data_IF_463287372463
#
_entry.id   IF_463287372463
#
_cell.length_a   1.000
_cell.length_b   1.000
_cell.length_c   1.000
_cell.angle_alpha   90.00
_cell.angle_beta   90.00
_cell.angle_gamma   90.00
#
_symmetry.space_group_name_H-M   'P 1'
#
loop_
_entity.id
_entity.type
_entity.pdbx_description
1 polymer ?
#
# COMPACT_ATOMS: atom_id res chain seq x y z
N UNK A 1 -51.06 -68.94 -55.55
CA UNK A 1 -51.78 -69.89 -54.92
C UNK A 1 -51.09 -69.79 -53.92
N UNK A 2 -51.75 -69.42 -52.36
CA UNK A 2 -50.71 -69.19 -50.97
C UNK A 2 -49.72 -67.87 -50.72
N UNK A 3 -49.71 -67.68 -49.49
CA UNK A 3 -50.37 -67.38 -48.36
C UNK A 3 -49.81 -66.25 -47.52
N UNK A 4 -50.23 -65.10 -46.95
CA UNK A 4 -49.40 -64.74 -46.20
C UNK A 4 -48.50 -64.69 -45.34
N UNK A 5 -47.17 -64.48 -44.51
CA UNK A 5 -47.12 -64.01 -43.17
C UNK A 5 -46.01 -62.81 -43.09
N UNK A 6 -46.59 -61.67 -42.25
CA UNK A 6 -45.31 -61.37 -41.45
C UNK A 6 -44.95 -61.43 -40.95
N UNK A 7 -43.81 -61.43 -40.69
CA UNK A 7 -42.88 -61.38 -39.17
C UNK A 7 -41.72 -60.71 -39.13
N UNK A 8 -41.87 -59.59 -37.59
CA UNK A 8 -40.86 -59.10 -37.43
C UNK A 8 -39.93 -59.50 -37.40
N UNK A 9 -38.77 -59.22 -37.13
CA UNK A 9 -37.37 -59.82 -37.03
C UNK A 9 -36.45 -58.55 -36.57
N UNK A 10 -36.35 -58.75 -35.40
CA UNK A 10 -35.35 -57.70 -34.49
C UNK A 10 -33.80 -57.81 -35.03
N UNK A 11 -32.95 -56.88 -35.67
CA UNK A 11 -31.44 -56.95 -35.48
C UNK A 11 -30.74 -56.08 -35.43
N UNK A 12 -30.04 -56.44 -34.48
CA UNK A 12 -29.03 -56.53 -33.39
C UNK A 12 -27.86 -55.65 -34.23
N UNK A 13 -27.49 -54.29 -34.48
CA UNK A 13 -26.41 -53.94 -35.39
C UNK A 13 -24.99 -53.32 -34.54
N UNK A 14 -24.35 -53.88 -34.39
CA UNK A 14 -22.74 -53.52 -33.62
C UNK A 14 -22.42 -52.99 -34.42
N UNK A 15 -22.18 -51.51 -34.01
CA UNK A 15 -21.36 -50.63 -35.08
C UNK A 15 -20.22 -49.98 -33.88
N UNK A 16 -18.93 -50.50 -33.94
CA UNK A 16 -17.58 -49.66 -33.42
C UNK A 16 -18.00 -48.20 -33.10
N UNK A 17 -17.26 -47.87 -31.73
CA UNK A 17 -16.78 -46.44 -31.83
C UNK A 17 -15.39 -45.95 -31.88
N UNK A 18 -15.26 -45.33 -32.29
CA UNK A 18 -13.97 -44.18 -32.54
C UNK A 18 -14.54 -43.21 -31.83
N UNK A 19 -13.95 -43.21 -30.31
CA UNK A 19 -13.78 -41.78 -29.53
C UNK A 19 -11.86 -41.62 -30.43
N UNK A 20 -12.11 -40.54 -30.73
CA UNK A 20 -11.20 -39.46 -30.81
C UNK A 20 -11.17 -38.73 -29.79
N UNK A 21 -10.03 -39.58 -28.72
CA UNK A 21 -9.41 -38.96 -27.96
C UNK A 21 -8.34 -38.08 -28.38
N UNK A 22 -9.04 -36.80 -28.15
CA UNK A 22 -8.15 -35.35 -28.53
C UNK A 22 -7.62 -35.41 -27.31
N UNK A 23 -5.86 -35.79 -27.67
CA UNK A 23 -5.30 -35.82 -26.14
C UNK A 23 -5.14 -34.14 -25.67
N UNK A 24 -5.80 -33.64 -25.27
CA UNK A 24 -5.51 -32.47 -23.91
C UNK A 24 -3.75 -33.23 -23.60
N UNK A 25 -3.02 -32.47 -24.35
CA UNK A 25 -2.13 -32.34 -23.69
C UNK A 25 -1.74 -31.22 -22.45
N UNK A 26 -2.02 -31.85 -21.26
CA UNK A 26 -2.07 -30.84 -20.00
C UNK A 26 -0.54 -30.78 -19.63
N UNK A 27 0.19 -29.86 -20.14
CA UNK A 27 1.53 -29.41 -19.84
C UNK A 27 1.60 -29.10 -18.73
N UNK A 28 2.53 -29.74 -18.12
CA UNK A 28 2.55 -29.59 -16.49
C UNK A 28 3.24 -28.03 -16.08
N UNK A 29 2.35 -27.66 -15.53
CA UNK A 29 3.02 -26.08 -15.66
C UNK A 29 4.19 -26.03 -14.47
N UNK A 30 4.83 -25.69 -15.28
CA UNK A 30 6.49 -25.68 -14.74
C UNK A 30 6.35 -24.46 -13.72
N UNK A 31 6.59 -24.58 -12.22
CA UNK A 31 6.80 -23.42 -11.36
C UNK A 31 7.61 -22.56 -11.80
N UNK A 32 7.68 -21.08 -11.72
CA UNK A 32 8.45 -20.45 -11.45
C UNK A 32 9.48 -20.04 -11.03
N UNK A 33 10.53 -19.30 -11.13
CA UNK A 33 11.59 -19.17 -10.38
C UNK A 33 11.85 -17.67 -9.86
N UNK A 34 11.86 -17.37 -8.62
CA UNK A 34 11.39 -15.80 -8.82
C UNK A 34 12.03 -15.42 -7.71
N UNK A 35 12.07 -13.87 -7.26
CA UNK A 35 12.28 -13.04 -6.19
C UNK A 35 10.86 -12.30 -5.63
N UNK A 36 10.25 -12.10 -4.37
CA UNK A 36 9.06 -10.98 -4.46
C UNK A 36 9.70 -9.75 -3.63
N UNK A 37 9.10 -8.55 -4.18
CA UNK A 37 8.67 -7.67 -3.34
C UNK A 37 7.52 -6.69 -2.77
N UNK A 38 7.52 -6.35 -2.45
CA UNK A 38 6.06 -5.68 -1.62
C UNK A 38 5.92 -4.40 -1.05
N UNK A 39 5.44 -3.46 -2.18
CA UNK A 39 5.01 -2.70 -2.20
C UNK A 39 3.72 -2.02 -1.34
N UNK A 40 3.56 -1.83 -0.06
CA UNK A 40 2.56 -1.19 0.82
C UNK A 40 2.11 -0.19 0.73
N UNK A 41 1.04 0.76 -0.13
CA UNK A 41 0.50 1.93 0.09
C UNK A 41 -0.33 2.26 0.86
N UNK A 42 -0.40 3.11 1.90
CA UNK A 42 -1.40 3.21 2.96
C UNK A 42 -1.99 4.74 2.88
N UNK A 43 -3.26 4.82 2.31
CA UNK A 43 -3.77 6.06 2.34
C UNK A 43 -4.35 6.62 3.90
N UNK A 44 -3.87 6.96 4.92
CA UNK A 44 -4.77 7.58 5.96
C UNK A 44 -5.46 8.97 5.41
N UNK A 45 -6.45 8.94 6.59
CA UNK A 45 -7.50 10.61 6.73
C UNK A 45 -6.50 11.59 7.31
N UNK A 46 -7.18 12.65 7.26
CA UNK A 46 -6.49 13.98 8.08
C UNK A 46 -6.47 13.48 9.30
N UNK A 47 -7.10 13.02 9.96
CA UNK A 47 -6.99 12.71 11.43
C UNK A 47 -5.82 11.45 11.38
N UNK A 48 -5.41 10.62 10.53
CA UNK A 48 -4.47 9.66 10.78
C UNK A 48 -5.14 8.24 10.92
N UNK A 49 -6.87 8.02 10.81
CA UNK A 49 -6.83 6.68 10.31
C UNK A 49 -6.97 6.29 9.08
N UNK A 50 -7.05 4.94 9.44
CA UNK A 50 -6.21 4.21 7.79
C UNK A 50 -7.92 4.57 6.67
N UNK A 51 -7.64 4.78 5.91
CA UNK A 51 -8.75 4.99 4.87
C UNK A 51 -8.45 3.97 3.70
N UNK A 52 -7.75 3.55 2.89
CA UNK A 52 -7.12 2.49 2.07
C UNK A 52 -5.89 2.03 1.78
N UNK A 53 -5.71 0.87 1.50
CA UNK A 53 -4.79 -0.29 1.59
C UNK A 53 -4.60 -1.00 -0.03
N UNK A 54 -3.30 -0.75 -0.50
CA UNK A 54 -3.17 -1.23 -2.04
C UNK A 54 -1.57 -1.80 -1.40
N UNK A 55 -1.21 -3.17 -2.34
CA UNK A 55 0.05 -4.03 -2.35
C UNK A 55 0.32 -4.41 -3.64
N UNK A 56 1.35 -3.09 -4.35
CA UNK A 56 2.11 -4.07 -4.98
C UNK A 56 3.29 -4.79 -5.37
N UNK A 57 2.92 -6.06 -5.80
CA UNK A 57 3.91 -7.03 -5.90
C UNK A 57 4.15 -7.22 -7.17
N UNK A 58 5.45 -7.27 -6.85
CA UNK A 58 6.47 -7.09 -7.73
C UNK A 58 7.24 -8.95 -7.67
N UNK A 59 7.80 -9.33 -8.87
CA UNK A 59 8.48 -10.39 -9.20
C UNK A 59 9.40 -10.29 -10.14
N UNK A 60 10.43 -10.69 -9.90
CA UNK A 60 11.70 -10.62 -10.93
C UNK A 60 11.81 -12.15 -11.27
N UNK A 61 11.34 -12.63 -12.12
CA UNK A 61 11.31 -13.87 -12.75
C UNK A 61 12.38 -14.05 -13.65
N UNK A 62 13.48 -15.34 -12.98
CA UNK A 62 13.99 -15.32 -13.55
C UNK A 62 14.22 -16.87 -14.62
N UNK A 63 13.23 -17.44 -14.13
CA UNK A 63 12.52 -18.78 -15.12
C UNK A 63 10.89 -18.48 -15.19
N UNK A 64 10.81 -18.73 -16.39
CA UNK A 64 9.10 -18.80 -16.49
C UNK A 64 8.13 -19.63 -16.14
N UNK A 65 7.36 -19.55 -15.80
CA UNK A 65 6.38 -20.49 -15.20
C UNK A 65 4.79 -20.31 -14.06
N UNK A 66 4.70 -20.97 -13.59
CA UNK A 66 3.20 -20.60 -13.09
C UNK A 66 3.87 -20.20 -11.79
N UNK A 67 2.78 -19.10 -11.04
CA UNK A 67 3.25 -18.92 -10.05
C UNK A 67 2.15 -18.64 -8.79
N UNK A 68 2.20 -18.82 -7.94
CA UNK A 68 0.93 -18.54 -7.10
C UNK A 68 1.44 -17.71 -5.89
N UNK A 69 0.58 -16.92 -5.24
CA UNK A 69 0.81 -15.99 -4.42
C UNK A 69 -0.24 -15.82 -3.71
N UNK A 70 0.22 -15.45 -2.22
CA UNK A 70 -1.33 -15.54 -1.07
C UNK A 70 -1.55 -13.82 -0.89
N UNK A 71 -2.63 -13.85 -0.45
CA UNK A 71 -3.05 -12.64 0.05
C UNK A 71 -4.82 -11.99 -0.09
N UNK A 72 -5.17 -11.84 1.02
CA UNK A 72 -6.57 -11.27 1.21
C UNK A 72 -6.63 -10.23 0.64
N UNK A 73 -7.03 -9.69 -0.40
CA UNK A 73 -7.73 -9.09 -1.44
C UNK A 73 -9.17 -8.80 -1.81
N UNK A 74 -9.75 -7.83 -2.06
CA UNK A 74 -11.01 -7.26 -2.40
C UNK A 74 -10.97 -7.24 -3.93
N UNK A 75 -9.95 -6.70 -4.35
CA UNK A 75 -9.60 -6.75 -5.86
C UNK A 75 -8.25 -7.09 -5.98
N UNK A 76 -8.00 -7.57 -7.33
CA UNK A 76 -6.70 -8.10 -7.97
C UNK A 76 -6.71 -6.94 -9.11
N UNK A 77 -5.42 -6.95 -9.63
CA UNK A 77 -5.06 -5.81 -10.92
C UNK A 77 -3.87 -6.32 -11.64
N UNK A 78 -3.69 -6.90 -12.67
CA UNK A 78 -2.40 -7.06 -13.30
C UNK A 78 -1.90 -5.83 -13.68
N UNK A 79 -1.02 -5.42 -13.51
CA UNK A 79 -0.13 -4.40 -14.25
C UNK A 79 0.72 -4.16 -15.18
N UNK A 80 1.11 -5.80 -15.66
CA UNK A 80 2.01 -5.81 -16.58
C UNK A 80 1.30 -6.21 -18.32
N UNK A 81 0.53 -7.05 -17.76
CA UNK A 81 -0.19 -6.93 -19.33
C UNK A 81 -1.74 -7.59 -19.52
N UNK A 82 -2.25 -8.03 -20.09
CA UNK A 82 -3.34 -8.05 -20.83
C UNK A 82 -3.96 -9.60 -20.12
N UNK A 83 -3.28 -10.44 -19.57
CA UNK A 83 -3.89 -11.88 -19.46
C UNK A 83 -3.79 -11.67 -17.82
N UNK A 84 -5.30 -12.94 -17.63
CA UNK A 84 -5.65 -12.66 -16.26
C UNK A 84 -5.41 -13.33 -15.13
N UNK A 85 -5.25 -12.64 -13.96
CA UNK A 85 -4.88 -13.42 -12.89
C UNK A 85 -6.02 -14.34 -12.51
N UNK A 86 -6.18 -15.46 -12.06
CA UNK A 86 -7.02 -16.37 -11.19
C UNK A 86 -6.76 -15.72 -9.72
N UNK A 87 -7.85 -15.41 -9.96
CA UNK A 87 -8.30 -15.19 -8.19
C UNK A 87 -9.14 -16.11 -7.23
N UNK A 88 -8.59 -16.75 -6.06
CA UNK A 88 -10.09 -16.67 -5.09
C UNK A 88 -10.28 -16.34 -3.81
N UNK A 89 -9.74 -14.66 -3.85
CA UNK A 89 -9.69 -13.96 -2.98
C UNK A 89 -8.26 -13.91 -2.12
N UNK A 90 -8.07 -15.17 -1.87
CA UNK A 90 -6.82 -15.95 -0.88
C UNK A 90 -5.45 -15.67 -1.72
N UNK A 91 -6.01 -16.92 -2.51
CA UNK A 91 -4.66 -17.19 -3.67
C UNK A 91 -4.86 -16.37 -4.86
N UNK A 92 -3.68 -15.94 -5.58
CA UNK A 92 -3.50 -15.30 -7.06
C UNK A 92 -2.74 -16.34 -7.71
N UNK A 93 -3.14 -16.93 -8.31
CA UNK A 93 -2.46 -17.79 -9.69
C UNK A 93 -2.39 -16.85 -11.04
N UNK A 94 -0.99 -17.27 -11.90
CA UNK A 94 -0.83 -16.31 -13.23
C UNK A 94 0.48 -16.79 -13.49
N UNK A 95 0.63 -17.04 -15.00
CA UNK A 95 1.92 -17.50 -15.91
C UNK A 95 2.57 -16.56 -15.84
N UNK A 96 3.98 -16.44 -15.63
CA UNK A 96 4.86 -15.72 -15.72
C UNK A 96 5.79 -15.86 -16.52
N UNK A 97 6.35 -14.91 -17.73
CA UNK A 97 7.74 -14.71 -18.62
C UNK A 97 8.31 -14.72 -17.57
N UNK A 98 10.08 -15.02 -17.76
CA UNK A 98 10.96 -13.88 -17.48
C UNK A 98 10.96 -12.81 -17.44
N UNK A 99 11.53 -11.98 -16.53
CA UNK A 99 11.38 -10.64 -16.21
C UNK A 99 10.56 -10.20 -15.40
N UNK A 100 10.11 -9.20 -15.34
CA UNK A 100 9.82 -8.36 -13.88
C UNK A 100 7.75 -8.82 -14.53
N UNK A 101 7.48 -8.73 -13.42
CA UNK A 101 6.06 -9.17 -13.54
C UNK A 101 5.48 -8.23 -11.66
N UNK A 102 3.99 -7.64 -12.37
CA UNK A 102 3.41 -6.29 -11.17
C UNK A 102 2.49 -6.70 -11.62
N UNK A 103 1.79 -6.91 -10.00
CA UNK A 103 0.10 -6.72 -9.66
C UNK A 103 -0.13 -6.15 -8.48
N UNK A 104 -1.72 -5.97 -8.07
CA UNK A 104 -1.57 -4.46 -7.57
C UNK A 104 -2.91 -5.71 -7.10
N UNK A 105 -2.97 -5.57 -5.57
CA UNK A 105 -4.45 -5.86 -4.64
C UNK A 105 -4.52 -5.11 -3.63
N UNK A 106 -6.18 -4.62 -3.63
CA UNK A 106 -6.80 -4.16 -3.21
C UNK A 106 -7.23 -4.86 -1.32
N UNK A 107 -6.53 -4.27 -0.40
CA UNK A 107 -7.18 -4.73 1.13
C UNK A 107 -8.43 -3.56 1.57
N UNK A 108 -9.45 -4.29 1.89
CA UNK A 108 -10.76 -3.57 2.04
C UNK A 108 -10.69 -3.43 3.60
N UNK A 109 -9.99 -4.40 4.74
CA UNK A 109 -9.83 -4.26 5.79
C UNK A 109 -8.68 -4.43 6.07
N UNK A 110 -7.41 -3.75 6.14
CA UNK A 110 -5.54 -3.89 6.44
C UNK A 110 -5.83 -3.22 7.94
N UNK A 111 -4.92 -4.17 8.37
CA UNK A 111 -4.65 -4.07 9.83
C UNK A 111 -2.85 -3.69 9.47
N UNK A 112 -2.47 -2.41 10.07
CA UNK A 112 -1.40 -2.11 9.83
C UNK A 112 -0.03 -2.64 10.94
N UNK A 113 1.19 -2.69 11.67
CA UNK A 113 1.79 -2.61 12.72
C UNK A 113 2.16 -1.25 13.46
N UNK A 114 1.49 0.01 12.84
CA UNK A 114 1.29 1.04 13.54
C UNK A 114 -0.36 1.22 13.64
N UNK A 115 -0.37 2.34 14.43
CA UNK A 115 -1.76 2.94 14.42
C UNK A 115 -1.03 4.57 14.53
N UNK A 116 -1.64 5.46 13.45
CA UNK A 116 -1.36 6.95 13.67
C UNK A 116 -2.87 7.63 13.88
N UNK A 117 -2.79 9.18 14.40
CA UNK A 117 -3.04 9.66 15.00
C UNK A 117 -2.77 11.13 14.47
N UNK A 118 -3.49 12.37 14.13
CA UNK A 118 -3.21 13.21 13.71
C UNK A 118 -3.47 14.37 14.57
N UNK A 119 -3.62 15.22 15.17
CA UNK A 119 -4.14 16.53 16.18
C UNK A 119 -3.67 18.13 15.90
N UNK A 120 -4.27 18.67 15.54
CA UNK A 120 -4.39 19.77 15.52
C UNK A 120 -4.58 20.65 16.26
N UNK A 121 -3.88 21.70 16.29
CA UNK A 121 -4.12 23.03 17.86
C UNK A 121 -4.06 24.61 16.67
N UNK A 122 -4.83 25.44 16.89
CA UNK A 122 -4.41 27.07 16.36
C UNK A 122 -5.21 27.76 17.30
N UNK A 123 -4.03 28.39 17.55
CA UNK A 123 -3.66 29.20 18.77
C UNK A 123 -4.40 28.79 20.06
N UNK A 124 -3.74 27.57 20.38
CA UNK A 124 -4.00 26.37 21.57
C UNK A 124 -5.17 25.89 21.72
N UNK A 125 -6.32 26.22 20.91
CA UNK A 125 -7.86 25.51 20.45
C UNK A 125 -7.65 24.22 19.38
N UNK A 126 -7.70 23.30 19.43
CA UNK A 126 -8.05 21.97 18.50
C UNK A 126 -9.33 22.11 17.41
N UNK A 127 -8.70 22.14 16.55
CA UNK A 127 -9.76 21.86 15.61
C UNK A 127 -9.39 20.78 13.91
N UNK A 128 -10.14 20.57 13.57
CA UNK A 128 -10.46 19.48 11.96
C UNK A 128 -9.06 19.89 11.16
N UNK A 129 -8.66 19.06 10.30
CA UNK A 129 -7.63 19.58 9.42
C UNK A 129 -8.44 20.76 8.33
N UNK A 130 -9.76 20.36 8.30
CA UNK A 130 -10.35 21.23 7.62
C UNK A 130 -10.48 22.60 7.55
N UNK A 131 -10.74 22.84 8.68
CA UNK A 131 -11.01 24.17 9.07
C UNK A 131 -9.14 25.22 9.13
N UNK A 132 -7.95 24.24 8.69
CA UNK A 132 -6.41 24.89 8.58
C UNK A 132 -6.89 25.67 7.21
N UNK A 133 -7.76 25.39 6.36
CA UNK A 133 -7.54 25.59 5.25
C UNK A 133 -7.69 27.55 4.83
N UNK A 134 -6.38 27.98 4.44
CA UNK A 134 -6.42 29.73 4.80
C UNK A 134 -6.15 30.10 6.28
N UNK A 135 -5.74 29.12 6.89
CA UNK A 135 -6.17 29.89 8.09
C UNK A 135 -4.64 30.79 8.60
N UNK A 136 -4.69 31.34 9.87
CA UNK A 136 -3.31 32.22 10.50
C UNK A 136 -3.54 31.99 11.74
N UNK A 137 -2.52 31.84 12.62
CA UNK A 137 -2.25 31.91 13.56
C UNK A 137 -1.07 31.05 14.05
N UNK A 138 -0.88 30.58 15.61
CA UNK A 138 -0.11 29.63 15.50
C UNK A 138 -0.79 28.06 15.70
N UNK A 139 0.01 27.62 14.70
CA UNK A 139 -0.29 26.59 14.36
C UNK A 139 0.59 25.34 15.10
N UNK A 140 0.02 24.26 16.08
CA UNK A 140 0.68 22.87 16.28
C UNK A 140 0.23 21.75 15.89
N UNK A 141 0.98 20.96 15.10
CA UNK A 141 0.83 19.62 14.65
C UNK A 141 0.86 18.75 15.42
N UNK A 142 0.44 17.82 15.66
CA UNK A 142 0.66 16.38 16.74
C UNK A 142 0.86 15.34 15.63
N UNK A 143 1.32 14.34 15.65
CA UNK A 143 1.62 12.97 14.66
C UNK A 143 1.70 11.92 16.00
N UNK A 144 1.24 11.11 16.33
CA UNK A 144 1.15 9.67 17.27
C UNK A 144 1.30 8.82 16.51
N UNK A 145 2.50 8.21 16.72
CA UNK A 145 2.59 6.61 16.22
C UNK A 145 2.36 5.81 17.40
N UNK A 146 1.90 4.83 17.09
CA UNK A 146 1.78 3.36 18.47
C UNK A 146 1.90 2.40 17.72
N UNK A 147 2.15 1.53 18.81
CA UNK A 147 1.82 -0.38 18.08
C UNK A 147 0.80 -0.02 18.19
N UNK A 148 0.02 -1.00 16.75
CA UNK A 148 -1.16 -1.25 16.60
C UNK A 148 -1.11 -2.90 17.54
N UNK A 149 -2.39 -3.15 18.34
CA UNK A 149 -2.26 -4.14 19.53
C UNK A 149 -3.21 -5.42 18.96
N UNK A 150 -3.91 -5.01 17.45
CA UNK A 150 -4.68 -5.63 16.48
C UNK A 150 -3.96 -6.44 15.62
N UNK A 151 -2.55 -6.20 15.43
CA UNK A 151 -1.85 -6.66 14.62
C UNK A 151 -0.76 -7.47 14.97
N UNK A 152 -0.85 -8.76 14.48
CA UNK A 152 -0.61 -10.16 15.18
C UNK A 152 0.82 -10.30 15.10
N UNK A 153 1.59 -9.55 14.03
CA UNK A 153 3.32 -10.07 13.20
C UNK A 153 3.63 -9.17 14.14
N UNK A 154 4.60 -8.70 14.95
CA UNK A 154 5.26 -8.04 16.09
C UNK A 154 6.52 -7.63 15.47
N UNK A 155 6.78 -8.54 14.57
CA UNK A 155 8.09 -8.35 13.79
C UNK A 155 8.06 -7.13 13.00
N UNK A 156 7.49 -6.90 12.53
CA UNK A 156 6.70 -5.39 11.28
C UNK A 156 6.80 -4.61 12.44
N UNK A 157 6.84 -3.85 13.43
CA UNK A 157 6.98 -3.09 14.16
C UNK A 157 8.13 -2.65 14.70
N UNK A 158 8.88 -4.14 15.05
CA UNK A 158 9.82 -4.25 15.86
C UNK A 158 11.39 -4.39 15.06
N UNK A 159 11.29 -4.02 13.63
CA UNK A 159 11.76 -4.03 12.47
C UNK A 159 12.24 -3.24 11.64
N UNK A 160 11.03 -2.21 11.24
CA UNK A 160 11.08 -1.09 10.36
C UNK A 160 11.22 0.12 10.99
N UNK A 161 11.74 0.88 10.03
CA UNK A 161 12.23 1.77 10.81
C UNK A 161 11.56 3.19 9.53
N UNK A 162 10.93 4.00 10.30
CA UNK A 162 10.13 5.08 9.27
C UNK A 162 10.70 6.22 9.63
N UNK A 163 10.41 6.51 8.89
CA UNK A 163 10.86 8.39 8.21
C UNK A 163 9.73 8.80 7.74
N UNK A 164 9.06 10.29 8.69
CA UNK A 164 8.39 10.56 8.65
C UNK A 164 8.59 12.04 7.81
N UNK A 165 8.02 12.66 6.56
CA UNK A 165 8.38 14.04 6.12
C UNK A 165 7.27 15.30 5.96
N UNK A 166 7.09 16.24 6.74
CA UNK A 166 6.51 17.16 6.44
C UNK A 166 6.96 18.46 5.62
N UNK A 167 6.68 19.17 4.64
CA UNK A 167 6.57 20.23 3.90
C UNK A 167 5.64 21.04 4.03
N UNK A 168 6.70 22.80 4.33
CA UNK A 168 6.24 24.13 4.45
C UNK A 168 6.48 24.87 3.21
N UNK A 169 5.81 25.46 3.27
CA UNK A 169 5.56 26.88 2.61
C UNK A 169 6.44 27.76 3.04
N UNK A 170 7.73 28.14 3.15
CA UNK A 170 8.38 29.38 3.42
C UNK A 170 8.04 30.42 3.65
N UNK A 171 7.07 31.02 2.55
CA UNK A 171 6.22 31.96 2.14
C UNK A 171 5.07 32.27 3.65
N UNK A 172 4.42 31.00 3.37
CA UNK A 172 3.20 30.84 4.37
C UNK A 172 3.49 30.20 5.60
N UNK A 173 4.70 29.76 6.45
CA UNK A 173 4.91 29.35 7.25
C UNK A 173 6.06 29.81 8.46
N UNK A 174 6.27 30.61 9.31
CA UNK A 174 6.96 31.12 9.65
C UNK A 174 7.58 30.53 11.40
N UNK A 175 8.82 30.59 12.14
CA UNK A 175 8.84 30.47 13.27
C UNK A 175 9.27 28.93 13.47
N UNK A 176 9.35 28.00 12.48
CA UNK A 176 9.10 26.46 12.25
C UNK A 176 9.78 26.12 13.28
N UNK A 177 9.56 25.09 14.12
CA UNK A 177 10.21 24.41 15.19
C UNK A 177 9.85 23.05 15.13
N UNK A 178 10.29 21.70 15.60
CA UNK A 178 9.65 20.72 15.37
C UNK A 178 10.97 19.84 16.18
N UNK A 179 9.89 18.57 16.87
CA UNK A 179 10.38 17.74 17.80
C UNK A 179 10.03 16.50 17.87
N UNK A 180 10.74 15.26 18.56
CA UNK A 180 10.36 14.43 18.20
C UNK A 180 10.47 13.72 19.76
N UNK A 181 9.37 13.16 20.11
CA UNK A 181 9.14 12.73 21.86
C UNK A 181 8.97 11.13 22.12
N UNK A 182 10.43 10.63 21.86
CA UNK A 182 10.21 8.93 21.65
C UNK A 182 9.34 8.59 23.00
N UNK A 183 8.71 7.43 23.27
CA UNK A 183 8.26 7.22 24.57
C UNK A 183 8.67 6.21 24.93
N UNK A 184 8.69 6.03 26.28
CA UNK A 184 9.94 4.68 27.17
C UNK A 184 9.14 3.61 26.86
N UNK A 185 10.00 2.85 26.52
CA UNK A 185 9.09 0.96 26.37
C UNK A 185 9.16 0.12 27.52
N UNK A 186 10.57 0.70 28.36
CA UNK A 186 9.94 0.27 29.55
C UNK A 186 9.35 0.76 30.98
N UNK A 187 9.13 0.70 31.96
CA UNK A 187 8.31 0.73 33.08
C UNK A 187 9.46 1.98 33.91
N UNK A 188 9.69 3.11 34.34
CA UNK A 188 10.37 3.43 35.04
C UNK A 188 11.31 4.26 34.21
N UNK A 189 11.17 4.31 32.89
CA UNK A 189 11.96 5.41 32.18
C UNK A 189 11.44 6.15 31.59
N UNK A 190 12.44 7.40 31.03
CA UNK A 190 11.77 8.88 30.87
C UNK A 190 11.65 9.01 29.29
N UNK A 191 10.72 9.68 28.98
CA UNK A 191 10.81 9.93 27.14
C UNK A 191 11.98 10.98 26.99
N UNK A 192 12.19 10.50 25.98
CA UNK A 192 13.41 11.31 25.13
C UNK A 192 12.93 12.05 23.73
N UNK A 193 13.93 13.38 24.45
CA UNK A 193 13.04 14.62 23.18
C UNK A 193 14.60 15.17 22.32
N UNK A 194 14.25 14.47 20.82
CA UNK A 194 14.72 14.81 19.98
C UNK A 194 14.26 16.02 19.21
N UNK A 195 15.33 17.31 18.70
CA UNK A 195 15.15 17.52 17.33
C UNK A 195 15.01 16.97 16.01
N UNK A 196 14.08 17.68 15.36
CA UNK A 196 13.58 17.02 13.98
C UNK A 196 14.86 17.48 13.07
N UNK A 197 15.21 17.09 12.22
CA UNK A 197 16.05 17.45 10.97
C UNK A 197 15.28 19.04 10.44
N UNK A 198 15.24 19.98 10.08
CA UNK A 198 14.69 20.98 9.35
C UNK A 198 16.00 21.39 8.35
N UNK A 199 15.23 21.37 6.74
CA UNK A 199 16.71 21.66 5.99
C UNK A 199 15.53 22.55 4.77
N UNK A 200 16.21 23.48 4.32
CA UNK A 200 15.99 24.36 2.91
C UNK A 200 15.34 23.75 1.68
N UNK A 201 14.50 23.27 1.25
CA UNK A 201 14.42 22.90 -0.16
C UNK A 201 13.72 23.80 -1.21
N UNK A 202 14.19 25.23 -1.44
CA UNK A 202 13.89 25.83 -2.53
C UNK A 202 12.57 26.37 -2.73
N UNK A 203 12.54 27.03 -1.42
CA UNK A 203 11.13 27.73 -0.87
C UNK A 203 9.94 26.98 -0.11
N UNK A 204 10.53 25.96 -0.35
CA UNK A 204 9.82 25.00 1.31
C UNK A 204 10.93 24.68 2.54
N UNK A 205 10.42 24.76 3.86
CA UNK A 205 11.22 23.58 4.42
C UNK A 205 10.94 22.32 4.63
N UNK A 206 11.72 21.34 4.61
CA UNK A 206 11.32 20.08 5.09
C UNK A 206 11.64 19.55 6.00
N UNK A 207 10.55 18.77 6.82
CA UNK A 207 11.17 18.50 8.27
C UNK A 207 11.29 17.15 8.42
N UNK A 208 12.12 16.56 8.54
CA UNK A 208 12.08 14.96 8.57
C UNK A 208 12.28 14.04 9.63
N UNK A 209 11.97 13.33 10.53
CA UNK A 209 11.45 12.41 11.76
C UNK A 209 12.20 10.97 11.19
N UNK A 210 12.93 10.69 12.28
CA UNK A 210 13.45 9.07 12.42
C UNK A 210 12.86 8.70 13.57
N UNK A 211 11.78 7.55 13.39
CA UNK A 211 11.21 6.69 14.21
C UNK A 211 12.48 5.31 14.53
N UNK A 212 12.77 4.73 15.06
CA UNK A 212 13.30 3.77 15.12
C UNK A 212 12.56 2.65 15.58
N UNK A 213 12.45 1.42 15.22
CA UNK A 213 12.18 -0.11 15.27
C UNK A 213 11.70 -0.37 16.55
N UNK A 214 10.62 -0.61 16.92
CA UNK A 214 9.88 -1.08 17.96
C UNK A 214 9.97 -0.02 18.93
N UNK A 215 9.57 1.12 18.62
CA UNK A 215 9.11 2.85 19.27
C UNK A 215 7.92 3.42 19.40
N UNK A 216 7.25 3.72 19.99
CA UNK A 216 5.97 4.63 19.69
C UNK A 216 6.66 6.14 19.90
N UNK A 217 5.84 7.13 19.41
CA UNK A 217 6.66 8.17 19.36
C UNK A 217 5.54 9.17 18.94
N UNK A 218 5.55 10.36 19.76
CA UNK A 218 5.07 11.37 19.36
C UNK A 218 5.70 12.66 18.39
N UNK A 219 5.69 13.24 17.51
CA UNK A 219 5.99 14.05 16.44
C UNK A 219 5.50 15.34 16.70
N UNK A 220 5.90 16.68 16.97
CA UNK A 220 5.23 17.86 16.99
C UNK A 220 6.06 18.89 16.06
N UNK A 221 5.91 19.52 15.06
CA UNK A 221 5.57 20.24 14.55
C UNK A 221 4.60 21.60 14.79
N UNK A 222 5.29 22.99 15.06
CA UNK A 222 4.93 24.15 15.62
C UNK A 222 5.67 25.05 14.56
N UNK A 223 4.62 26.09 13.76
CA UNK A 223 4.80 27.22 13.31
C UNK A 223 3.80 28.15 13.57
N UNK A 224 4.07 29.74 13.01
CA UNK A 224 3.08 30.54 13.04
C UNK A 224 2.55 30.64 11.25
N UNK A 225 1.56 30.28 11.25
CA UNK A 225 0.89 30.50 9.83
C UNK A 225 0.35 31.60 9.18
N UNK A 226 0.35 31.76 7.67
CA UNK A 226 -0.40 32.87 6.77
C UNK A 226 -1.00 32.24 6.07
N UNK A 227 -2.63 32.25 5.26
CA UNK A 227 -3.24 31.81 4.62
C UNK A 227 -2.70 30.22 4.58
N UNK A 228 -2.50 29.18 5.42
CA UNK A 228 -1.92 28.18 5.78
C UNK A 228 -2.55 26.79 4.51
N UNK A 229 -1.29 26.20 3.73
CA UNK A 229 -2.17 25.32 2.99
C UNK A 229 -0.94 24.72 3.25
N UNK A 230 -0.53 22.95 2.93
CA UNK A 230 0.55 22.21 3.19
C UNK A 230 0.17 21.05 2.16
N UNK A 231 1.78 20.39 1.52
CA UNK A 231 1.47 18.80 0.42
C UNK A 231 1.31 18.11 1.89
N UNK A 232 0.93 16.78 1.35
CA UNK A 232 0.30 15.40 2.06
C UNK A 232 1.88 15.60 2.86
N UNK A 233 1.30 15.02 3.98
CA UNK A 233 2.41 13.93 4.92
C UNK A 233 2.71 12.75 4.27
N UNK A 234 4.12 12.59 4.22
CA UNK A 234 5.08 11.23 3.85
C UNK A 234 5.43 10.53 5.10
N UNK A 235 5.03 9.00 5.43
CA UNK A 235 5.79 8.44 6.03
C UNK A 235 6.53 7.15 5.22
N UNK A 236 7.44 7.06 5.07
CA UNK A 236 8.25 5.84 4.85
C UNK A 236 8.32 4.53 5.56
N UNK A 237 8.49 3.26 5.54
CA UNK A 237 8.32 2.40 6.47
C UNK A 237 9.49 1.33 5.91
N UNK A 238 10.82 0.84 6.19
CA UNK A 238 11.72 0.23 5.79
C UNK A 238 12.36 -1.01 6.42
N UNK A 239 11.99 -2.29 6.54
CA UNK A 239 12.86 -2.97 7.45
C UNK A 239 14.46 -2.83 7.43
N UNK A 240 14.82 -2.73 8.74
CA UNK A 240 16.00 -2.84 9.29
C UNK A 240 17.26 -3.82 8.62
N UNK A 241 16.49 -5.08 8.60
CA UNK A 241 16.66 -6.26 8.62
C UNK A 241 15.39 -7.47 7.74
N UNK A 242 16.53 -8.52 8.12
CA UNK A 242 14.95 -9.75 7.92
C UNK A 242 13.93 -9.55 8.50
N UNK A 243 12.69 -9.38 8.26
CA UNK A 243 11.41 -9.74 9.07
C UNK A 243 11.40 -10.99 9.50
N UNK A 244 11.32 -11.58 10.52
CA UNK A 244 11.06 -13.09 10.85
C UNK A 244 10.28 -13.40 11.93
N UNK A 245 9.25 -14.08 11.68
CA UNK A 245 8.27 -14.34 13.17
C UNK A 245 9.09 -15.06 14.07
N UNK A 246 7.98 -14.42 15.35
CA UNK A 246 8.47 -14.89 16.32
C UNK A 246 8.30 -16.00 16.78
N UNK A 247 9.37 -17.20 16.77
CA UNK A 247 9.13 -18.43 17.69
C UNK A 247 8.98 -18.58 18.78
N UNK A 248 7.76 -18.65 19.35
CA UNK A 248 7.12 -18.14 21.08
C UNK A 248 7.86 -19.84 21.64
N UNK A 249 8.14 -21.02 21.03
CA UNK A 249 9.38 -22.01 22.08
C UNK A 249 10.62 -22.17 21.13
N UNK A 250 10.84 -20.92 20.96
CA UNK A 250 12.57 -21.07 20.90
C UNK A 250 13.64 -20.81 22.11
N UNK A 251 13.18 -21.06 23.78
CA UNK A 251 13.43 -21.09 25.22
C UNK A 251 14.18 -22.50 24.56
N UNK A 252 14.70 -23.51 24.02
CA UNK A 252 15.19 -24.97 24.12
C UNK A 252 16.33 -25.13 22.81
N UNK A 253 16.64 -23.97 22.43
CA UNK A 253 18.05 -23.94 21.50
C UNK A 253 19.37 -24.32 22.11
N UNK A 254 19.88 -24.74 23.37
CA UNK A 254 20.88 -24.53 24.15
C UNK A 254 21.97 -25.53 23.30
N UNK A 255 21.46 -26.38 21.94
CA UNK A 255 22.10 -27.02 20.78
C UNK A 255 21.84 -26.93 19.50
N UNK A 256 22.23 -25.84 18.93
CA UNK A 256 22.10 -25.72 17.64
C UNK A 256 23.47 -25.09 17.35
N UNK A 257 25.04 -25.17 17.61
CA UNK A 257 26.10 -25.51 16.83
C UNK A 257 25.51 -25.93 15.62
N UNK A 258 26.10 -24.75 14.22
CA UNK A 258 25.78 -25.52 12.85
C UNK A 258 24.21 -25.35 12.53
N UNK A 259 23.40 -24.07 12.37
CA UNK A 259 22.96 -23.51 11.62
C UNK A 259 23.74 -22.88 10.32
N UNK A 260 23.70 -23.18 9.30
CA UNK A 260 24.11 -22.55 7.92
C UNK A 260 23.61 -21.47 8.04
N UNK A 261 24.20 -20.55 7.79
CA UNK A 261 23.66 -18.69 7.09
C UNK A 261 23.09 -18.96 5.89
N UNK A 262 21.99 -19.63 5.96
CA UNK A 262 21.27 -19.67 4.43
C UNK A 262 20.30 -18.77 5.34
N UNK A 263 20.22 -17.33 4.25
CA UNK A 263 18.99 -16.57 3.66
C UNK A 263 17.89 -16.73 4.85
N UNK A 264 17.97 -16.13 6.17
CA UNK A 264 16.49 -16.10 6.73
C UNK A 264 15.32 -15.44 5.45
N UNK A 265 14.48 -15.69 5.51
CA UNK A 265 14.09 -15.19 4.71
C UNK A 265 12.84 -14.49 5.44
N UNK A 266 12.25 -13.14 4.60
CA UNK A 266 11.61 -12.14 4.97
C UNK A 266 10.09 -12.65 4.91
N UNK A 267 9.78 -12.42 6.07
CA UNK A 267 7.99 -12.31 6.12
C UNK A 267 7.21 -11.52 5.72
N UNK A 268 6.41 -12.16 4.56
CA UNK A 268 5.19 -11.50 3.71
C UNK A 268 4.61 -10.75 4.56
N UNK A 269 4.19 -8.95 3.85
CA UNK A 269 3.20 -8.70 4.90
C UNK A 269 1.56 -9.20 4.61
N UNK A 270 1.59 -10.14 3.31
CA UNK A 270 0.17 -10.35 2.48
C UNK A 270 0.07 -11.73 3.02
N UNK A 271 0.43 -12.45 3.41
CA UNK A 271 0.32 -13.81 3.81
C UNK A 271 1.99 -14.51 4.31
N UNK A 272 1.91 -15.17 5.26
CA UNK A 272 3.37 -16.18 5.94
C UNK A 272 3.28 -17.33 4.97
N UNK A 273 2.25 -17.43 3.79
CA UNK A 273 2.24 -18.39 2.82
C UNK A 273 3.09 -18.02 1.65
N UNK A 274 3.44 -17.17 1.67
CA UNK A 274 4.29 -16.10 0.32
C UNK A 274 6.19 -16.73 0.83
N UNK A 275 6.42 -16.79 -0.35
CA UNK A 275 8.08 -17.42 -0.46
C UNK A 275 8.71 -16.18 -1.06
N UNK A 276 10.03 -16.14 -1.16
CA UNK A 276 11.16 -15.18 -1.74
C UNK A 276 11.19 -13.99 -1.47
N UNK A 277 10.46 -13.38 -0.44
CA UNK A 277 9.95 -12.23 -0.29
C UNK A 277 11.56 -11.53 0.08
N UNK A 278 11.75 -10.55 -0.85
CA UNK A 278 13.60 -10.40 -0.50
C UNK A 278 12.89 -8.75 0.27
N UNK A 279 12.27 -7.87 -0.07
CA UNK A 279 11.96 -6.31 0.52
C UNK A 279 10.76 -5.63 0.21
N UNK A 280 10.21 -5.56 1.73
CA UNK A 280 9.06 -4.58 2.26
C UNK A 280 9.06 -3.02 2.27
N UNK A 281 8.02 -2.21 1.64
CA UNK A 281 7.94 -1.06 1.40
C UNK A 281 6.56 -0.83 2.33
N UNK A 282 6.68 0.07 3.40
CA UNK A 282 5.37 0.99 3.24
C UNK A 282 5.67 2.42 2.73
N UNK A 283 4.62 2.60 2.12
CA UNK A 283 4.56 4.25 1.71
C UNK A 283 3.22 4.52 2.12
N UNK A 284 3.26 5.28 3.15
CA UNK A 284 2.00 5.72 4.17
C UNK A 284 1.92 7.01 3.70
N UNK A 285 0.85 7.88 3.41
CA UNK A 285 0.47 9.68 2.76
C UNK A 285 -0.69 9.53 3.93
N UNK A 286 -0.78 11.02 4.87
CA UNK A 286 -1.79 11.50 5.52
C UNK A 286 -2.43 12.95 4.57
N UNK A 287 -3.46 13.25 3.91
CA UNK A 287 -3.68 14.43 2.80
C UNK A 287 -3.18 15.81 4.02
N UNK A 288 -2.51 16.13 3.23
CA UNK A 288 -2.30 17.78 3.80
C UNK A 288 -3.66 18.56 3.41
N UNK A 289 -2.97 20.37 4.13
CA UNK A 289 -4.31 21.18 3.92
C UNK A 289 -4.13 22.09 2.63
N UNK A 290 -5.51 22.22 1.47
CA UNK A 290 -5.17 22.24 0.38
C UNK A 290 -6.01 23.42 0.08
N UNK A 291 -5.76 24.51 -0.34
CA UNK A 291 -6.85 26.08 -0.98
C UNK A 291 -7.60 25.32 -1.96
N UNK A 292 -8.62 25.09 -2.23
CA UNK A 292 -9.23 24.56 -3.33
C UNK A 292 -9.21 25.90 -4.47
N UNK A 293 -8.40 25.38 -5.83
CA UNK A 293 -8.29 26.43 -7.04
C UNK A 293 -9.76 27.72 -6.51
N UNK A 294 -10.41 28.20 -6.74
CA UNK A 294 -10.67 29.26 -7.08
C UNK A 294 -11.51 28.73 -8.50
N UNK A 295 -13.09 28.34 -7.83
CA UNK A 295 -13.59 27.89 -9.13
C UNK A 295 -13.38 28.51 -10.06
N UNK A 296 -12.47 28.62 -11.19
CA UNK A 296 -12.86 29.18 -12.31
C UNK A 296 -14.36 29.00 -12.86
N UNK A 297 -14.81 30.94 -12.27
CA UNK A 297 -16.30 31.03 -12.58
C UNK A 297 -16.07 30.67 -14.46
N UNK A 298 -17.17 29.86 -14.63
CA UNK A 298 -16.95 30.07 -16.31
C UNK A 298 -17.15 31.45 -16.42
N UNK A 299 -16.80 32.29 -17.10
CA UNK A 299 -17.15 33.54 -17.59
C UNK A 299 -17.98 32.66 -18.85
N UNK A 300 -19.15 32.32 -18.95
CA UNK A 300 -19.89 31.89 -19.82
C UNK A 300 -20.30 32.99 -20.68
N UNK A 301 -18.98 33.41 -21.68
CA UNK A 301 -18.84 34.27 -22.74
C UNK A 301 -20.03 33.70 -23.61
N UNK A 302 -20.83 34.37 -23.56
CA UNK A 302 -22.17 34.08 -24.66
C UNK A 302 -21.67 34.08 -25.92
N UNK A 303 -21.59 32.92 -26.32
CA UNK A 303 -20.95 32.29 -28.13
C UNK A 303 -22.26 32.73 -28.87
N UNK A 304 -22.77 33.97 -28.82
CA UNK A 304 -23.87 34.12 -29.65
C UNK A 304 -23.26 35.48 -29.93
N UNK A 305 -22.58 36.47 -29.44
CA UNK A 305 -22.07 37.59 -30.33
C UNK A 305 -20.86 37.33 -30.86
N UNK A 306 -20.31 36.18 -31.79
CA UNK A 306 -19.31 35.58 -32.80
C UNK A 306 -19.95 35.41 -34.09
N UNK A 307 -21.13 34.66 -33.91
CA UNK A 307 -21.78 34.20 -34.98
C UNK A 307 -23.15 35.25 -35.68
N UNK A 308 -23.10 36.19 -34.67
CA UNK A 308 -24.26 37.33 -35.15
C UNK A 308 -23.31 38.72 -36.02
N UNK A 309 -22.26 38.39 -35.58
CA UNK A 309 -21.39 39.80 -36.39
C UNK A 309 -20.69 39.07 -37.62
N UNK A 310 -20.24 37.37 -37.94
CA UNK A 310 -19.90 37.31 -39.04
C UNK A 310 -21.15 37.22 -39.94
N UNK A 311 -22.75 37.30 -39.72
CA UNK A 311 -23.65 37.16 -40.54
C UNK A 311 -24.32 38.37 -40.86
N UNK A 312 -23.45 39.44 -40.20
CA UNK A 312 -24.07 40.98 -40.23
C UNK A 312 -22.72 41.61 -41.47
N UNK A 313 -21.74 40.56 -41.73
CA UNK A 313 -20.62 40.79 -43.22
C UNK A 313 -20.94 40.87 -44.01
N UNK A 314 -22.39 39.96 -44.64
CA UNK A 314 -22.75 39.24 -45.90
C UNK A 314 -24.12 39.98 -45.83
N UNK A 315 -24.79 40.34 -45.34
CA UNK A 315 -26.03 41.52 -45.84
C UNK A 315 -25.77 42.78 -46.11
#
# INVERSE_FOLDING_TARGET
MMKKRYKKATALALTAGVICSMGVTISAATNAEYTKNENIYVRLEQDGQVDGVYVVNSFDVTKAGEISDYGDYAAVYNLTNLDEIVSDKEEQTFEAEEGKFYYQGNIEKAELPWTFEIVYTLDGDQVEGEELEGAEGELEMQIHIRKNPSFTEDAFFNTCLLQATVTLDSELCDNIAAEKTTLPTEEGTEPTVEAASIADAGGNEQITFTVNPGTETDLTVKTDVENFEMDDISIAGVPTGAVVAQDENAENAENAETADEGSQQTLSFTSAENKHTDHIVFAISAPGVKIPDPVATKVIEEKISFLEKVKSLFE
#
